data_IF_536485443236
#
_entry.id   IF_536485443236
#
_cell.length_a   1.000
_cell.length_b   1.000
_cell.length_c   1.000
_cell.angle_alpha   90.00
_cell.angle_beta   90.00
_cell.angle_gamma   90.00
#
_symmetry.space_group_name_H-M   'P 1'
#
loop_
_entity.id
_entity.type
_entity.pdbx_description
1 polymer ?
#
# COMPACT_ATOMS: atom_id res chain seq x y z
N UNK A 1 16.18 24.98 2.83
CA UNK A 1 17.12 24.74 4.23
C UNK A 1 18.82 24.38 3.73
N UNK A 2 19.69 25.31 3.57
CA UNK A 2 21.05 24.59 2.85
C UNK A 2 21.80 24.60 4.73
N UNK A 3 22.31 23.57 4.54
CA UNK A 3 23.00 23.27 6.12
C UNK A 3 24.52 22.86 5.83
N UNK A 4 25.83 23.21 6.63
CA UNK A 4 27.27 22.86 6.35
C UNK A 4 27.35 21.68 7.88
N UNK A 5 27.65 20.57 7.12
CA UNK A 5 28.34 19.64 8.03
C UNK A 5 29.65 19.45 8.62
N UNK A 6 29.89 19.68 9.61
CA UNK A 6 31.44 19.59 9.57
C UNK A 6 31.72 17.89 9.56
N UNK A 7 32.69 17.86 8.62
CA UNK A 7 33.36 16.38 8.50
C UNK A 7 34.07 15.76 9.59
N UNK A 8 34.93 16.63 10.57
CA UNK A 8 36.02 16.15 11.27
C UNK A 8 35.00 16.12 13.21
N UNK A 9 33.51 16.85 13.28
CA UNK A 9 33.02 16.63 14.50
C UNK A 9 32.14 16.08 14.23
N UNK A 10 31.47 15.19 14.92
CA UNK A 10 30.10 14.59 15.15
C UNK A 10 29.29 15.32 15.74
N UNK A 11 28.57 15.13 14.60
CA UNK A 11 26.88 16.55 15.15
C UNK A 11 26.78 18.01 14.83
N UNK A 12 27.98 18.28 14.30
CA UNK A 12 27.91 19.57 14.19
C UNK A 12 27.45 19.79 12.49
N UNK A 13 26.22 20.61 12.87
CA UNK A 13 25.99 21.42 11.29
C UNK A 13 25.50 22.81 11.75
N UNK A 14 26.47 23.71 10.77
CA UNK A 14 26.27 25.06 11.12
C UNK A 14 25.16 25.39 9.60
N UNK A 15 24.30 27.04 10.25
CA UNK A 15 23.60 27.68 9.28
C UNK A 15 24.44 28.20 8.39
N UNK A 16 24.02 28.83 6.82
CA UNK A 16 25.06 29.61 6.20
C UNK A 16 25.59 30.63 7.05
N UNK A 17 24.76 31.50 7.77
CA UNK A 17 25.37 33.15 8.22
C UNK A 17 26.16 32.52 9.89
N UNK A 18 25.91 30.92 10.14
CA UNK A 18 27.36 31.10 11.77
C UNK A 18 28.73 30.27 10.76
N UNK A 19 28.57 29.58 9.42
CA UNK A 19 29.73 29.40 8.61
C UNK A 19 30.12 30.43 8.04
N UNK A 20 29.57 31.32 7.56
CA UNK A 20 30.27 32.71 6.50
C UNK A 20 30.91 33.43 8.14
N UNK A 21 30.41 33.48 9.33
CA UNK A 21 30.44 34.00 10.73
C UNK A 21 31.58 33.28 11.39
N UNK A 22 32.56 31.88 10.82
CA UNK A 22 33.59 31.33 11.33
C UNK A 22 33.37 31.19 12.57
N UNK A 23 31.52 30.46 12.98
CA UNK A 23 31.56 30.30 14.50
C UNK A 23 32.32 28.85 15.11
N UNK A 24 32.85 29.01 16.37
CA UNK A 24 33.49 27.71 16.60
C UNK A 24 32.72 27.32 17.87
N UNK A 25 32.46 25.90 18.35
CA UNK A 25 32.41 25.52 19.28
C UNK A 25 32.51 24.44 20.13
N UNK A 26 32.85 24.61 21.34
CA UNK A 26 33.72 23.30 22.03
C UNK A 26 35.00 22.84 21.35
N UNK A 27 34.98 22.01 20.64
CA UNK A 27 36.51 21.37 19.46
C UNK A 27 36.34 21.47 18.34
N UNK A 28 34.99 22.02 17.98
CA UNK A 28 35.08 22.49 16.58
C UNK A 28 35.68 23.86 15.96
N UNK A 29 36.13 23.30 14.75
CA UNK A 29 37.22 25.07 14.35
C UNK A 29 36.70 25.60 12.96
N UNK A 30 36.60 26.63 12.65
CA UNK A 30 36.03 26.92 11.34
C UNK A 30 37.10 26.23 10.54
N UNK A 31 38.33 25.88 10.41
CA UNK A 31 39.21 25.51 9.47
C UNK A 31 38.90 23.88 9.17
N UNK A 32 38.27 23.23 9.45
CA UNK A 32 37.68 21.42 9.87
C UNK A 32 37.17 21.55 7.75
N UNK A 33 36.99 20.08 7.83
CA UNK A 33 36.24 20.39 6.54
C UNK A 33 34.66 20.42 6.68
N UNK A 34 33.83 20.61 5.36
CA UNK A 34 32.76 20.67 5.45
C UNK A 34 32.38 20.19 4.52
N UNK A 35 30.85 19.53 4.73
CA UNK A 35 30.02 18.86 3.43
C UNK A 35 28.78 20.09 3.77
N UNK A 36 28.34 20.36 2.31
CA UNK A 36 27.02 20.84 2.12
C UNK A 36 25.60 19.53 2.31
N UNK A 37 24.66 19.97 2.88
CA UNK A 37 23.89 18.87 3.11
C UNK A 37 22.49 20.03 3.11
N UNK A 38 22.36 19.82 0.97
CA UNK A 38 20.63 19.97 1.41
C UNK A 38 19.53 19.51 2.07
N UNK A 39 18.38 20.33 1.82
CA UNK A 39 16.86 19.95 2.08
C UNK A 39 16.16 19.60 1.39
N UNK A 40 16.75 18.54 0.48
CA UNK A 40 16.16 17.43 -0.79
C UNK A 40 15.09 18.53 -1.41
N UNK A 41 15.90 19.95 -1.79
CA UNK A 41 14.84 21.20 -2.78
C UNK A 41 14.84 20.89 -3.94
N UNK A 42 16.24 20.05 -4.66
CA UNK A 42 16.01 19.72 -5.86
C UNK A 42 15.09 18.79 -6.39
N UNK A 43 15.25 18.72 -7.52
CA UNK A 43 13.95 17.82 -8.49
C UNK A 43 14.72 16.67 -8.94
N UNK A 44 14.15 15.31 -8.75
CA UNK A 44 14.81 13.85 -8.97
C UNK A 44 14.97 13.78 -10.37
N UNK A 45 13.58 14.08 -11.08
CA UNK A 45 13.20 13.70 -12.51
C UNK A 45 13.76 15.09 -13.38
N UNK A 46 14.29 15.99 -12.96
CA UNK A 46 15.10 17.29 -14.08
C UNK A 46 14.12 18.29 -13.61
N UNK A 47 14.71 19.60 -14.01
CA UNK A 47 14.22 20.83 -14.31
C UNK A 47 12.71 20.75 -15.07
N UNK A 48 12.56 19.87 -15.84
CA UNK A 48 11.34 19.78 -16.83
C UNK A 48 10.17 18.64 -16.40
N UNK A 49 10.56 18.19 -15.66
CA UNK A 49 9.35 16.93 -14.86
C UNK A 49 8.33 18.12 -14.22
N UNK A 50 7.07 17.34 -14.82
CA UNK A 50 5.84 18.19 -14.33
C UNK A 50 5.74 18.42 -12.59
N UNK A 51 4.86 19.38 -12.42
CA UNK A 51 4.86 19.40 -10.92
C UNK A 51 5.66 19.57 -10.18
N UNK A 52 6.93 20.31 -10.40
CA UNK A 52 8.19 20.81 -9.60
C UNK A 52 8.54 19.78 -8.32
N UNK A 53 7.98 18.44 -8.39
CA UNK A 53 8.17 17.82 -7.34
C UNK A 53 9.92 17.70 -6.90
N UNK A 54 9.85 18.15 -5.39
CA UNK A 54 11.36 17.95 -4.62
C UNK A 54 11.39 16.55 -4.02
N UNK A 55 12.59 16.07 -4.51
CA UNK A 55 13.57 14.87 -3.97
C UNK A 55 12.98 14.19 -2.32
N UNK A 56 12.47 15.57 -1.40
CA UNK A 56 11.79 15.47 0.00
C UNK A 56 10.38 14.96 -0.54
N UNK A 57 9.68 15.42 -0.78
CA UNK A 57 8.22 15.42 -1.69
C UNK A 57 8.49 14.12 -1.95
N UNK A 58 9.14 13.34 -2.80
CA UNK A 58 9.32 12.55 -3.41
C UNK A 58 9.77 11.18 -2.39
N UNK A 59 10.40 11.27 -1.78
CA UNK A 59 10.91 10.12 -0.30
C UNK A 59 9.37 10.47 0.55
N UNK A 60 8.66 11.34 1.26
CA UNK A 60 7.94 10.95 1.64
C UNK A 60 6.67 10.76 1.01
N UNK A 61 6.86 10.62 -0.60
CA UNK A 61 5.78 9.90 -1.07
C UNK A 61 5.76 8.67 -1.14
N UNK A 62 7.27 7.64 -0.68
CA UNK A 62 7.56 6.71 -0.86
C UNK A 62 7.18 5.83 0.61
N UNK A 63 7.83 7.02 1.33
CA UNK A 63 7.72 6.48 2.68
C UNK A 63 6.02 6.60 3.34
N UNK A 64 5.33 7.14 2.59
CA UNK A 64 3.52 7.46 2.54
C UNK A 64 3.14 5.95 1.93
N UNK A 65 3.35 5.86 0.59
CA UNK A 65 3.07 4.18 -0.06
C UNK A 65 3.31 3.08 1.10
N UNK A 66 4.51 2.98 1.80
CA UNK A 66 4.88 1.76 2.52
C UNK A 66 4.15 2.12 3.90
N UNK A 67 3.38 3.03 4.28
CA UNK A 67 2.98 3.36 5.29
C UNK A 67 1.16 2.68 5.62
N UNK A 68 0.68 3.20 4.47
CA UNK A 68 -0.29 3.52 3.68
C UNK A 68 -1.48 2.68 2.60
N UNK A 69 -0.13 2.28 1.77
CA UNK A 69 -0.46 1.07 0.98
C UNK A 69 -1.11 2.40 -0.88
N UNK A 70 -1.41 1.04 -1.55
CA UNK A 70 -1.53 2.03 -2.98
C UNK A 70 -2.80 2.30 -2.45
N UNK A 71 -3.82 3.18 -2.93
CA UNK A 71 -4.84 3.31 -3.62
C UNK A 71 -5.61 5.04 -2.15
N UNK A 72 -4.75 4.65 -0.83
CA UNK A 72 -5.28 5.88 0.05
C UNK A 72 -4.38 6.68 -0.05
N UNK A 73 -4.90 7.36 -1.59
CA UNK A 73 -4.20 8.87 -1.74
C UNK A 73 -4.92 10.11 -0.91
N UNK A 74 -5.49 10.41 0.10
CA UNK A 74 -6.10 10.98 1.12
C UNK A 74 -5.19 11.49 1.78
N UNK A 75 -4.83 9.88 2.71
CA UNK A 75 -3.45 10.13 3.84
C UNK A 75 -1.99 9.94 3.09
N UNK A 76 -2.12 9.67 2.15
CA UNK A 76 -0.91 9.67 1.57
C UNK A 76 -0.37 11.29 1.24
N UNK A 77 -1.52 12.24 0.98
CA UNK A 77 -1.32 13.49 0.05
C UNK A 77 -1.36 14.13 1.40
N UNK A 78 -1.92 13.81 2.92
CA UNK A 78 -1.92 14.55 4.27
C UNK A 78 -0.65 14.52 4.60
N UNK A 79 -0.05 12.97 4.40
CA UNK A 79 1.57 13.08 4.69
C UNK A 79 3.04 13.37 3.91
N UNK A 80 2.72 13.37 2.56
CA UNK A 80 3.79 14.37 1.40
C UNK A 80 3.35 15.98 2.15
N UNK A 81 2.56 16.21 2.34
CA UNK A 81 2.09 17.64 3.01
C UNK A 81 1.17 18.55 2.12
N UNK A 82 0.82 19.55 2.59
CA UNK A 82 -0.46 20.34 2.14
C UNK A 82 -0.23 21.32 1.11
N UNK A 83 1.07 20.98 0.01
CA UNK A 83 1.23 21.47 -0.93
C UNK A 83 0.23 20.62 -2.15
N UNK A 84 0.11 19.38 -1.78
CA UNK A 84 -0.26 18.47 -2.76
C UNK A 84 -1.14 18.11 -2.63
N UNK A 85 -2.43 18.02 -3.67
CA UNK A 85 -3.89 17.45 -3.79
C UNK A 85 -3.78 15.52 -4.14
N UNK A 86 -5.04 15.09 -3.44
CA UNK A 86 -4.83 13.60 -3.55
C UNK A 86 -4.84 12.80 -5.05
N UNK A 87 -5.06 13.62 -6.26
CA UNK A 87 -5.23 13.34 -7.30
C UNK A 87 -3.51 13.73 -8.25
N UNK A 88 -3.51 15.15 -7.89
CA UNK A 88 -1.61 15.08 -8.63
C UNK A 88 -0.48 13.97 -7.56
N UNK A 89 -1.10 13.49 -6.12
CA UNK A 89 -0.01 12.22 -5.67
C UNK A 89 -0.31 11.26 -6.30
N UNK A 90 -1.40 10.84 -6.87
CA UNK A 90 -1.79 9.51 -7.27
C UNK A 90 -1.63 9.62 -8.67
N UNK A 91 -1.79 10.35 -9.45
CA UNK A 91 -1.02 10.83 -11.33
C UNK A 91 0.46 10.80 -10.89
N UNK A 92 0.88 11.34 -10.18
CA UNK A 92 2.57 11.17 -10.24
C UNK A 92 3.02 10.03 -9.91
N UNK A 93 2.68 9.57 -8.69
CA UNK A 93 2.82 8.36 -8.48
C UNK A 93 3.12 7.35 -9.60
N UNK A 94 1.84 7.40 -10.00
CA UNK A 94 1.22 6.41 -11.12
C UNK A 94 2.21 6.06 -12.60
N UNK A 95 2.28 8.07 -13.25
CA UNK A 95 3.04 8.16 -14.00
C UNK A 95 5.01 7.86 -13.82
N UNK A 96 5.34 7.83 -12.81
CA UNK A 96 6.80 8.15 -12.62
C UNK A 96 7.01 6.71 -12.34
N UNK A 97 6.45 5.89 -10.88
CA UNK A 97 7.16 5.04 -10.56
C UNK A 97 6.56 3.70 -10.87
N UNK A 98 5.59 3.63 -11.55
CA UNK A 98 4.23 2.29 -12.02
C UNK A 98 5.01 2.45 -13.82
N UNK A 99 4.12 3.16 -14.43
CA UNK A 99 4.73 3.67 -15.84
C UNK A 99 5.85 4.17 -16.53
N UNK A 100 6.50 4.76 -15.38
CA UNK A 100 7.72 5.41 -15.35
C UNK A 100 8.88 4.55 -15.75
N UNK A 101 10.17 4.99 -15.77
CA UNK A 101 10.97 4.28 -15.94
C UNK A 101 11.53 3.21 -15.18
N UNK A 102 11.05 3.35 -13.97
CA UNK A 102 11.17 2.35 -12.80
C UNK A 102 10.33 1.63 -12.38
N UNK A 103 9.50 1.44 -12.86
CA UNK A 103 8.04 0.62 -12.91
C UNK A 103 8.69 -0.73 -14.21
N UNK A 104 9.28 -0.11 -15.70
CA UNK A 104 9.51 -0.72 -16.46
C UNK A 104 10.70 -1.46 -15.88
N UNK A 105 11.32 -0.98 -15.67
CA UNK A 105 12.62 -1.68 -14.56
C UNK A 105 12.63 -2.62 -13.89
N UNK A 106 11.35 -2.70 -12.87
CA UNK A 106 11.33 -3.20 -11.50
C UNK A 106 10.05 -4.09 -11.63
N UNK A 107 9.02 -4.03 -12.17
CA UNK A 107 7.94 -4.71 -12.61
C UNK A 107 8.12 -5.60 -13.19
N UNK A 108 8.07 -7.04 -13.60
CA UNK A 108 8.44 -7.84 -14.98
C UNK A 108 6.74 -7.95 -15.62
N UNK A 109 6.95 -7.82 -16.57
CA UNK A 109 6.37 -8.07 -17.98
C UNK A 109 4.64 -8.99 -17.67
N UNK A 110 5.50 -10.28 -17.10
CA UNK A 110 4.49 -11.25 -16.19
C UNK A 110 4.64 -11.67 -15.38
N UNK A 111 3.50 -11.01 -14.69
CA UNK A 111 3.28 -11.61 -12.94
C UNK A 111 3.60 -13.29 -12.54
N UNK A 112 4.20 -13.62 -12.40
CA UNK A 112 4.81 -15.20 -12.06
C UNK A 112 3.32 -15.92 -11.33
N UNK A 113 3.27 -15.31 -10.33
CA UNK A 113 2.03 -15.37 -9.00
C UNK A 113 0.79 -14.50 -9.46
N UNK A 114 0.19 -14.36 -10.20
CA UNK A 114 -1.38 -14.15 -10.79
C UNK A 114 -2.61 -14.43 -9.87
N UNK A 115 -2.35 -13.75 -8.73
CA UNK A 115 -3.25 -13.93 -7.91
C UNK A 115 -4.87 -13.88 -8.82
N UNK A 116 -5.32 -15.03 -8.82
CA UNK A 116 -6.96 -15.65 -9.30
C UNK A 116 -7.87 -15.51 -8.07
N UNK A 117 -8.87 -14.44 -8.07
CA UNK A 117 -9.73 -15.00 -7.17
C UNK A 117 -10.97 -15.97 -7.89
N UNK A 118 -10.74 -17.62 -6.90
CA UNK A 118 -11.49 -18.18 -7.56
C UNK A 118 -13.01 -18.29 -6.95
N UNK A 119 -13.22 -16.90 -6.23
CA UNK A 119 -15.00 -16.93 -6.03
C UNK A 119 -15.86 -16.44 -6.52
N UNK A 120 -14.79 -15.64 -8.04
CA UNK A 120 -15.46 -15.02 -8.86
C UNK A 120 -15.31 -15.48 -10.26
N UNK A 121 -16.22 -15.19 -11.33
CA UNK A 121 -16.21 -15.64 -12.78
C UNK A 121 -14.86 -14.45 -13.55
N UNK A 122 -14.24 -15.93 -14.21
CA UNK A 122 -13.11 -15.08 -14.87
C UNK A 122 -12.78 -14.01 -15.58
N UNK A 123 -12.08 -12.99 -14.87
CA UNK A 123 -12.27 -11.69 -15.98
C UNK A 123 -13.41 -10.67 -15.41
N UNK A 124 -13.96 -10.57 -14.53
CA UNK A 124 -14.57 -10.08 -13.67
C UNK A 124 -13.84 -8.88 -13.35
N UNK A 125 -14.55 -7.77 -12.05
CA UNK A 125 -13.54 -6.84 -11.28
C UNK A 125 -12.96 -7.65 -9.54
N UNK A 126 -11.83 -7.35 -8.84
CA UNK A 126 -11.67 -7.94 -8.08
C UNK A 126 -12.18 -7.95 -6.79
N UNK A 127 -13.82 -7.39 -6.74
CA UNK A 127 -14.85 -7.01 -6.34
C UNK A 127 -16.31 -6.79 -6.69
N UNK A 128 -17.02 -7.59 -7.45
CA UNK A 128 -17.75 -7.06 -8.49
C UNK A 128 -18.91 -7.08 -7.73
N UNK A 129 -19.40 -6.98 -6.24
CA UNK A 129 -20.46 -7.43 -5.82
C UNK A 129 -20.33 -6.15 -5.22
N UNK A 130 -18.85 -5.10 -4.69
CA UNK A 130 -19.03 -3.56 -4.23
C UNK A 130 -19.35 -2.43 -5.16
N UNK A 131 -19.27 -2.82 -6.64
CA UNK A 131 -19.82 -2.37 -7.92
C UNK A 131 -21.39 -2.13 -7.99
N UNK A 132 -21.80 -3.16 -7.30
CA UNK A 132 -23.43 -3.33 -7.64
C UNK A 132 -24.14 -2.90 -6.65
N UNK A 133 -24.63 -1.78 -6.95
CA UNK A 133 -25.67 -1.13 -5.57
C UNK A 133 -26.74 -2.23 -5.40
N UNK A 134 -27.11 -2.48 -3.92
CA UNK A 134 -27.45 -3.67 -3.61
C UNK A 134 -29.08 -2.39 -3.59
N UNK A 135 -30.09 -3.36 -3.46
CA UNK A 135 -31.23 -2.79 -3.54
C UNK A 135 -31.51 -2.32 -1.97
N UNK A 136 -32.29 -1.00 -1.59
CA UNK A 136 -32.87 -0.76 -0.18
C UNK A 136 -33.27 -1.93 0.30
N UNK A 137 -32.90 -2.66 1.32
CA UNK A 137 -33.42 -3.32 2.44
C UNK A 137 -34.11 -2.86 3.26
N UNK A 138 -35.71 -2.86 3.24
CA UNK A 138 -36.78 -2.30 4.24
C UNK A 138 -36.45 -2.75 5.76
N UNK A 139 -35.29 -2.50 6.28
CA UNK A 139 -35.29 -2.82 7.88
C UNK A 139 -34.45 -1.80 8.53
N UNK A 140 -34.35 -1.74 9.70
CA UNK A 140 -34.28 -0.66 10.82
C UNK A 140 -32.99 -1.21 10.82
N UNK A 141 -31.99 0.39 11.12
CA UNK A 141 -30.96 -0.05 11.17
C UNK A 141 -30.31 -0.85 12.55
N UNK A 142 -31.40 -0.73 13.70
CA UNK A 142 -31.13 -1.67 14.85
C UNK A 142 -31.35 -3.23 14.03
N UNK A 143 -32.31 -3.35 13.34
CA UNK A 143 -32.18 -4.90 12.49
C UNK A 143 -31.15 -4.93 11.60
N UNK A 144 -30.31 -4.44 10.98
CA UNK A 144 -29.42 -4.42 10.28
C UNK A 144 -28.03 -4.72 11.05
N UNK A 145 -27.73 -3.78 12.17
CA UNK A 145 -26.75 -4.31 13.21
C UNK A 145 -26.88 -5.69 13.57
N UNK A 146 -28.09 -6.40 13.99
CA UNK A 146 -28.43 -7.75 14.16
C UNK A 146 -27.77 -8.95 13.75
N UNK A 147 -28.20 -8.32 12.48
CA UNK A 147 -27.35 -9.59 11.04
C UNK A 147 -25.82 -9.22 11.01
N UNK A 148 -25.40 -8.54 11.62
CA UNK A 148 -24.05 -7.72 11.01
C UNK A 148 -23.06 -7.99 9.61
N UNK A 149 -24.54 -7.78 8.51
CA UNK A 149 -23.75 -7.21 7.66
C UNK A 149 -23.20 -6.23 7.49
N UNK A 150 -22.60 -5.81 6.49
CA UNK A 150 -21.83 -4.84 6.27
C UNK A 150 -21.86 -4.23 4.83
N UNK A 151 -22.35 -3.49 4.39
CA UNK A 151 -23.14 -3.31 3.27
C UNK A 151 -22.24 -2.53 1.99
N UNK A 152 -21.06 -1.70 2.68
CA UNK A 152 -20.00 -0.94 2.31
C UNK A 152 -18.83 -2.08 1.66
N UNK A 153 -18.97 -3.33 2.36
CA UNK A 153 -17.76 -4.41 1.93
C UNK A 153 -18.33 -5.43 1.43
N UNK A 154 -20.18 -5.92 1.78
CA UNK A 154 -20.34 -6.90 1.02
C UNK A 154 -20.23 -7.96 1.67
N UNK A 155 -20.04 -8.44 3.08
CA UNK A 155 -18.90 -8.91 4.06
C UNK A 155 -20.12 -8.86 5.32
N UNK A 156 -19.85 -9.97 5.56
CA UNK A 156 -20.13 -10.19 7.70
C UNK A 156 -19.26 -9.83 8.85
N UNK A 157 -20.14 -9.71 9.81
CA UNK A 157 -19.06 -9.59 10.97
C UNK A 157 -18.65 -10.76 11.37
N UNK A 158 -18.96 -12.10 11.34
CA UNK A 158 -19.12 -13.73 11.31
C UNK A 158 -19.37 -14.13 9.97
N UNK A 159 -18.30 -14.95 9.20
CA UNK A 159 -18.40 -15.11 8.55
C UNK A 159 -18.90 -17.02 8.00
N UNK A 160 -19.87 -17.41 7.19
CA UNK A 160 -20.14 -18.79 7.63
C UNK A 160 -19.08 -19.70 7.26
N UNK A 161 -18.41 -20.29 8.57
CA UNK A 161 -17.45 -21.92 8.20
C UNK A 161 -16.20 -20.69 9.00
N UNK A 162 -16.19 -19.98 9.58
CA UNK A 162 -15.30 -19.05 10.10
C UNK A 162 -13.72 -19.76 10.47
N UNK A 163 -13.59 -20.96 10.77
CA UNK A 163 -12.24 -21.95 10.98
C UNK A 163 -12.15 -22.38 9.58
N UNK A 164 -12.67 -21.95 8.80
CA UNK A 164 -11.94 -22.16 7.19
C UNK A 164 -10.35 -22.30 7.18
N UNK A 165 -10.12 -21.05 7.17
CA UNK A 165 -8.74 -20.73 7.25
C UNK A 165 -7.80 -21.38 8.07
N UNK A 166 -7.99 -21.97 9.47
CA UNK A 166 -7.62 -23.23 9.74
C UNK A 166 -6.89 -24.12 9.14
N UNK A 167 -7.22 -24.64 7.95
CA UNK A 167 -6.81 -25.57 7.34
C UNK A 167 -5.93 -25.47 6.55
N UNK A 168 -5.20 -24.11 6.27
CA UNK A 168 -4.33 -23.49 5.43
C UNK A 168 -3.51 -22.64 6.63
N UNK A 169 -3.76 -23.07 7.61
CA UNK A 169 -3.18 -21.60 8.78
C UNK A 169 -1.42 -22.73 8.78
N UNK A 170 -1.23 -23.79 8.48
CA UNK A 170 -0.14 -24.29 9.41
C UNK A 170 0.32 -24.89 7.82
N UNK A 171 0.54 -24.03 6.28
CA UNK A 171 0.26 -24.74 5.32
C UNK A 171 2.12 -24.03 5.13
N UNK A 172 3.15 -24.88 4.79
CA UNK A 172 4.25 -24.38 4.30
C UNK A 172 4.80 -24.53 3.15
N UNK A 173 4.99 -23.87 2.41
CA UNK A 173 5.76 -24.19 0.64
C UNK A 173 7.38 -24.23 0.78
N UNK A 174 7.99 -25.47 0.56
CA UNK A 174 9.30 -25.92 0.58
C UNK A 174 9.55 -26.03 -0.92
N UNK A 175 11.23 -26.05 -1.14
CA UNK A 175 11.89 -26.27 -2.39
C UNK A 175 11.96 -27.60 -2.52
N UNK A 176 11.74 -28.48 -1.60
CA UNK A 176 12.73 -29.83 -1.21
C UNK A 176 11.31 -30.29 -0.51
N UNK A 177 10.23 -30.12 -0.61
CA UNK A 177 8.64 -31.17 0.15
C UNK A 177 8.97 -32.21 -1.29
N UNK A 178 8.32 -32.95 -0.94
CA UNK A 178 8.44 -34.36 -1.64
C UNK A 178 7.40 -34.38 -2.33
N UNK A 179 6.81 -35.28 -3.38
CA UNK A 179 5.84 -35.21 -4.36
C UNK A 179 4.44 -35.76 -3.46
N UNK A 180 4.79 -36.46 -2.80
CA UNK A 180 3.32 -36.71 -1.85
C UNK A 180 3.06 -35.65 -0.47
N UNK A 181 4.25 -34.97 -0.54
CA UNK A 181 3.64 -33.53 0.72
C UNK A 181 2.96 -32.54 -0.68
N UNK A 182 3.56 -32.20 -1.35
CA UNK A 182 2.81 -31.31 -2.50
C UNK A 182 1.57 -31.43 -2.50
N UNK A 183 1.46 -32.95 -2.94
CA UNK A 183 0.21 -33.49 -3.21
C UNK A 183 -0.90 -33.11 -2.05
N UNK A 184 -0.81 -33.28 -1.01
CA UNK A 184 -1.42 -33.63 0.53
C UNK A 184 -1.75 -32.47 0.75
N UNK A 185 -0.87 -30.91 0.48
CA UNK A 185 -0.79 -29.68 0.71
C UNK A 185 -1.88 -29.15 -0.48
N UNK A 186 -2.29 -29.58 -1.82
CA UNK A 186 -2.97 -29.29 -2.65
C UNK A 186 -4.41 -29.66 -2.18
N UNK A 187 -4.51 -31.24 -1.61
CA UNK A 187 -5.67 -31.10 -1.34
C UNK A 187 -6.00 -30.82 -0.04
N UNK A 188 -5.07 -30.00 1.14
CA UNK A 188 -5.72 -29.14 1.71
C UNK A 188 -6.30 -27.61 1.56
N UNK A 189 -5.50 -27.22 0.26
CA UNK A 189 -6.11 -26.02 -1.09
C UNK A 189 -7.85 -26.01 -1.11
N UNK A 190 -7.23 -27.28 -1.65
CA UNK A 190 -8.80 -27.48 -2.07
C UNK A 190 -10.05 -27.92 -1.36
N UNK A 191 -9.87 -28.40 -0.26
CA UNK A 191 -10.83 -28.54 0.69
C UNK A 191 -11.12 -26.78 1.29
N UNK A 192 -10.20 -26.37 1.47
CA UNK A 192 -10.31 -24.86 1.71
C UNK A 192 -11.03 -23.47 0.35
N UNK A 193 -10.82 -24.15 -0.48
CA UNK A 193 -11.07 -23.48 -1.47
C UNK A 193 -12.68 -23.93 -1.66
N UNK A 194 -13.28 -25.03 -1.56
CA UNK A 194 -14.73 -25.30 -1.72
C UNK A 194 -15.48 -24.90 -0.34
N UNK A 195 -14.99 -25.25 0.77
CA UNK A 195 -15.54 -23.93 1.95
C UNK A 195 -15.56 -22.34 1.61
N UNK A 196 -14.72 -21.50 0.55
CA UNK A 196 -14.76 -20.06 0.25
C UNK A 196 -16.05 -20.10 -1.17
N UNK A 197 -16.22 -21.24 -1.67
CA UNK A 197 -17.04 -21.42 -2.39
C UNK A 197 -18.33 -21.35 -2.21
N UNK A 198 -18.73 -22.44 -0.80
CA UNK A 198 -20.21 -22.53 -0.28
C UNK A 198 -20.16 -21.14 0.63
N UNK A 199 -19.50 -20.05 1.35
CA UNK A 199 -19.58 -19.27 1.72
C UNK A 199 -20.17 -18.16 0.82
N UNK A 200 -19.74 -18.22 -0.43
CA UNK A 200 -20.07 -17.21 -1.72
C UNK A 200 -21.34 -17.57 -1.83
N UNK A 201 -21.34 -18.42 -2.15
CA UNK A 201 -22.97 -19.41 -2.38
C UNK A 201 -23.82 -19.11 -1.48
N UNK A 202 -24.01 -18.61 -0.10
CA UNK A 202 -24.64 -18.43 0.42
C UNK A 202 -24.61 -16.48 0.23
N UNK A 203 -23.67 -15.95 0.43
CA UNK A 203 -23.39 -14.36 0.04
C UNK A 203 -24.36 -14.07 -0.88
N UNK A 204 -24.67 -14.48 -2.13
CA UNK A 204 -25.35 -14.60 -3.21
C UNK A 204 -26.59 -14.99 -3.18
N UNK A 205 -27.41 -16.21 -2.23
CA UNK A 205 -28.49 -16.20 -2.10
C UNK A 205 -29.14 -15.34 -0.86
N UNK A 206 -28.27 -14.61 -0.22
CA UNK A 206 -29.11 -14.00 0.57
C UNK A 206 -28.95 -12.16 0.00
N UNK A 207 -28.24 -12.29 -1.11
CA UNK A 207 -28.48 -10.98 -2.19
C UNK A 207 -29.29 -10.96 -3.00
N UNK A 208 -29.24 -12.48 -3.55
CA UNK A 208 -30.53 -13.09 -4.68
C UNK A 208 -32.05 -12.47 -4.10
N UNK A 209 -32.00 -12.96 -2.83
CA UNK A 209 -33.35 -12.91 -2.03
C UNK A 209 -33.37 -11.34 -1.39
N UNK A 210 -32.79 -10.67 -1.62
CA UNK A 210 -33.19 -9.28 -0.36
C UNK A 210 -33.00 -9.85 0.87
N UNK A 211 -32.12 -10.33 1.59
CA UNK A 211 -32.34 -10.35 3.00
C UNK A 211 -31.04 -9.75 3.91
N UNK A 212 -29.69 -9.58 2.81
CA UNK A 212 -29.13 -7.96 3.43
C UNK A 212 -29.04 -6.71 2.27
#
# INVERSE_FOLDING_TARGET
NLRLRCTDCPDIELCPECFSAGAEIGNHRRWHGYQQVDGGLFSLWGPEAEGGWTSREEQSLLDAIEQYGFGNWEDMAAHVGASRTPQEVMEHYVTMYIHGNLGKACIPDNIPNRVTDHTCPSGGPLSPSLTTPLPPLDVTLAEQQQLGYMPLRDDYEIEYDQDAEKLISGLSVNYDDEDVEIELKRAHVDMYVRKLRERQRRKNIARDYNLV
#
